data_IF_488777369270
#
_entry.id   IF_488777369270
#
_cell.length_a   1.000
_cell.length_b   1.000
_cell.length_c   1.000
_cell.angle_alpha   90.00
_cell.angle_beta   90.00
_cell.angle_gamma   90.00
#
_symmetry.space_group_name_H-M   'P 1'
#
loop_
_entity.id
_entity.type
_entity.pdbx_description
1 polymer ?
#
# COMPACT_ATOMS: atom_id res chain seq x y z
N UNK A 1 -2.43 3.87 -54.61
CA UNK A 1 -2.20 3.08 -53.44
C UNK A 1 -1.91 4.23 -52.43
N UNK A 2 -3.10 4.25 -51.63
CA UNK A 2 -2.83 5.40 -50.49
C UNK A 2 -2.26 4.58 -49.48
N UNK A 3 -0.88 5.46 -48.54
CA UNK A 3 -0.56 5.15 -47.55
C UNK A 3 -1.38 5.80 -46.39
N UNK A 4 -2.33 4.30 -45.46
CA UNK A 4 -2.75 4.83 -44.71
C UNK A 4 -1.62 5.08 -43.42
N UNK A 5 -1.34 6.35 -43.10
CA UNK A 5 -0.25 6.53 -41.73
C UNK A 5 -1.04 6.19 -41.13
N UNK A 6 -1.29 4.86 -40.50
CA UNK A 6 -1.89 5.01 -39.06
C UNK A 6 -1.25 5.87 -37.75
N UNK A 7 -1.52 7.24 -37.13
CA UNK A 7 -1.46 8.03 -36.26
C UNK A 7 -1.83 6.61 -34.91
N UNK A 8 -1.34 6.78 -34.30
CA UNK A 8 -0.94 5.76 -33.09
C UNK A 8 -0.85 6.51 -32.34
N UNK A 9 -1.70 8.13 -32.25
CA UNK A 9 -1.81 9.22 -31.29
C UNK A 9 -2.54 8.73 -29.92
N UNK A 10 -1.54 8.00 -29.08
CA UNK A 10 -2.48 7.92 -27.51
C UNK A 10 -2.69 9.23 -26.67
N UNK A 11 -3.78 10.34 -27.49
CA UNK A 11 -4.10 11.43 -26.72
C UNK A 11 -4.82 10.74 -25.47
N UNK A 12 -4.42 10.29 -24.31
CA UNK A 12 -5.03 10.26 -23.14
C UNK A 12 -4.82 11.53 -22.35
N UNK A 13 -6.10 12.18 -22.00
CA UNK A 13 -5.69 13.78 -21.63
C UNK A 13 -4.84 13.55 -19.83
N UNK A 14 -4.47 14.59 -20.15
CA UNK A 14 -3.19 14.17 -18.83
C UNK A 14 -3.84 14.48 -17.77
N UNK A 15 -3.49 13.75 -16.41
CA UNK A 15 -4.63 13.69 -15.62
C UNK A 15 -4.29 14.89 -14.57
N UNK A 16 -5.30 15.18 -13.99
CA UNK A 16 -4.65 16.74 -12.76
C UNK A 16 -4.59 16.52 -11.97
N UNK A 17 -3.92 17.42 -11.43
CA UNK A 17 -2.09 17.68 -10.40
C UNK A 17 -3.46 17.68 -9.37
N UNK A 18 -2.69 16.58 -7.83
CA UNK A 18 -3.58 16.32 -6.51
C UNK A 18 -3.91 17.88 -5.58
N UNK A 19 -4.63 17.87 -5.39
CA UNK A 19 -4.57 19.05 -4.11
C UNK A 19 -3.93 19.04 -2.97
N UNK A 20 -3.23 20.08 -2.99
CA UNK A 20 -2.45 20.15 -1.80
C UNK A 20 -2.94 20.50 -0.11
N UNK A 21 -2.84 20.05 0.27
CA UNK A 21 -3.03 19.96 1.87
C UNK A 21 -2.87 20.67 3.04
N UNK A 22 -1.46 20.77 2.74
CA UNK A 22 -0.73 21.66 3.88
C UNK A 22 -1.17 22.23 4.84
N UNK A 23 -2.01 23.66 3.87
CA UNK A 23 -2.54 24.62 4.77
C UNK A 23 -3.57 24.41 5.53
N UNK A 24 -4.09 22.78 5.44
CA UNK A 24 -4.92 22.08 6.25
C UNK A 24 -4.32 21.86 7.93
N UNK A 25 -2.45 21.59 8.11
CA UNK A 25 -2.55 20.85 8.61
C UNK A 25 -2.42 21.69 10.32
N UNK A 26 -3.31 20.95 11.48
CA UNK A 26 -3.33 21.57 12.57
C UNK A 26 -4.93 21.98 12.53
N UNK A 27 -5.54 22.15 11.58
CA UNK A 27 -7.28 21.46 11.47
C UNK A 27 -7.49 20.69 11.40
N UNK A 28 -7.83 19.73 12.15
CA UNK A 28 -8.69 18.35 11.84
C UNK A 28 -9.71 18.37 11.16
N UNK A 29 -11.28 19.74 11.63
CA UNK A 29 -12.33 19.75 10.74
C UNK A 29 -11.83 19.76 9.27
N UNK A 30 -10.90 20.99 9.26
CA UNK A 30 -10.58 21.08 7.42
C UNK A 30 -10.05 19.86 7.01
N UNK A 31 -9.24 19.20 7.72
CA UNK A 31 -8.64 18.23 6.74
C UNK A 31 -9.55 16.60 6.64
N UNK A 32 -10.81 16.56 7.74
CA UNK A 32 -11.69 15.40 7.94
C UNK A 32 -12.60 16.30 6.39
N UNK A 33 -13.23 17.23 6.50
CA UNK A 33 -14.08 18.11 5.15
C UNK A 33 -13.00 17.38 3.71
N UNK A 34 -12.23 17.93 3.61
CA UNK A 34 -11.07 17.14 2.76
C UNK A 34 -10.64 15.78 2.16
N UNK A 35 -11.44 15.84 3.51
CA UNK A 35 -11.03 13.45 3.16
C UNK A 35 -12.91 12.89 3.05
N UNK A 36 -13.70 13.87 2.75
CA UNK A 36 -14.92 13.41 3.05
C UNK A 36 -15.22 13.51 1.65
N UNK A 37 -14.42 15.00 0.74
CA UNK A 37 -15.06 15.21 -0.69
C UNK A 37 -13.80 14.45 -1.73
N UNK A 38 -12.59 14.09 -1.09
CA UNK A 38 -11.87 14.34 -1.98
C UNK A 38 -11.50 12.85 -2.19
N UNK A 39 -11.35 12.16 -0.86
CA UNK A 39 -10.75 10.88 -0.42
C UNK A 39 -9.26 10.18 0.11
N UNK A 40 -8.61 11.58 0.24
CA UNK A 40 -7.65 11.55 0.10
C UNK A 40 -7.01 13.00 1.09
N UNK A 41 -5.37 13.03 1.48
CA UNK A 41 -4.33 14.35 1.90
C UNK A 41 -3.53 14.24 0.91
N UNK A 42 -3.15 14.99 0.26
CA UNK A 42 -1.71 15.11 -0.34
C UNK A 42 -1.24 16.33 0.06
N UNK A 43 0.06 15.89 0.89
CA UNK A 43 0.97 16.83 1.38
C UNK A 43 2.51 16.79 0.76
N UNK A 44 2.61 18.45 0.27
CA UNK A 44 4.50 18.38 0.10
C UNK A 44 5.27 18.46 1.24
N UNK A 45 6.62 18.13 1.24
CA UNK A 45 7.34 18.15 1.92
C UNK A 45 7.08 18.24 3.37
N UNK A 46 6.62 17.56 3.85
CA UNK A 46 5.98 17.33 5.32
C UNK A 46 6.67 16.14 6.14
N UNK A 47 7.20 15.26 5.30
CA UNK A 47 8.28 14.12 6.08
C UNK A 47 9.44 14.58 5.92
N UNK A 48 10.01 14.29 7.23
CA UNK A 48 11.67 14.76 7.69
C UNK A 48 12.44 13.38 6.70
N UNK A 49 13.07 14.64 5.58
CA UNK A 49 14.09 13.75 4.59
C UNK A 49 15.38 13.21 4.68
N UNK A 50 15.86 13.42 5.97
CA UNK A 50 16.90 12.44 6.50
C UNK A 50 16.17 11.14 6.77
N UNK A 51 14.89 10.65 7.99
CA UNK A 51 14.57 9.75 7.63
C UNK A 51 13.49 8.83 6.38
N UNK A 52 13.49 9.62 5.36
CA UNK A 52 13.20 9.27 4.10
C UNK A 52 14.39 8.58 3.68
N UNK A 53 15.81 9.68 3.65
CA UNK A 53 16.77 9.21 3.32
C UNK A 53 17.48 7.88 3.65
N UNK A 54 17.33 7.18 4.82
CA UNK A 54 17.97 6.26 5.63
C UNK A 54 16.63 5.10 5.10
N UNK A 55 15.39 5.42 5.04
CA UNK A 55 14.58 4.59 4.26
C UNK A 55 14.80 3.98 3.15
N UNK A 56 15.22 5.17 2.28
CA UNK A 56 15.73 4.89 0.88
C UNK A 56 16.76 3.58 0.84
N UNK A 57 18.29 4.45 2.18
CA UNK A 57 19.44 3.57 2.26
C UNK A 57 19.33 1.93 1.66
N UNK A 58 18.41 1.70 2.92
CA UNK A 58 18.26 0.38 2.96
C UNK A 58 17.65 -0.46 1.73
N UNK A 59 16.70 0.20 1.13
CA UNK A 59 16.01 -0.23 -0.62
C UNK A 59 17.61 -0.55 -1.50
N UNK A 60 18.45 0.71 -1.60
CA UNK A 60 19.85 0.74 -2.23
C UNK A 60 20.40 -0.38 -1.71
N UNK A 61 20.86 -0.21 -0.47
CA UNK A 61 21.55 -1.71 0.17
C UNK A 61 21.25 -3.08 -0.71
N UNK A 62 19.53 -3.73 -0.05
CA UNK A 62 19.19 -4.05 -0.79
C UNK A 62 19.23 -4.61 -2.05
N UNK A 63 19.37 -3.53 -3.05
CA UNK A 63 19.38 -3.79 -4.70
C UNK A 63 20.87 -3.70 -4.69
N UNK A 64 21.35 -3.32 -4.00
CA UNK A 64 23.37 -3.69 -4.36
C UNK A 64 23.57 -5.22 -3.88
N UNK A 65 22.89 -5.52 -2.98
CA UNK A 65 22.76 -7.16 -2.41
C UNK A 65 22.08 -7.91 -3.54
N UNK A 66 21.57 -7.80 -4.47
CA UNK A 66 20.77 -8.59 -5.22
C UNK A 66 21.66 -8.16 -7.08
N UNK A 67 22.27 -7.37 -7.07
CA UNK A 67 23.24 -7.14 -7.59
C UNK A 67 22.21 -6.41 -9.23
N UNK A 68 20.90 -5.71 -8.85
CA UNK A 68 20.56 -4.99 -10.08
C UNK A 68 21.05 -3.88 -10.23
N UNK A 69 21.70 -2.84 -9.28
CA UNK A 69 21.95 -1.30 -9.59
C UNK A 69 23.26 -1.17 -9.82
N UNK A 70 23.20 -0.31 -10.40
CA UNK A 70 24.87 0.45 -11.18
C UNK A 70 25.71 0.80 -9.44
N UNK A 71 26.43 -0.01 -9.11
CA UNK A 71 27.29 0.22 -7.97
C UNK A 71 28.41 1.62 -7.91
N UNK A 72 28.30 2.75 -9.18
CA UNK A 72 28.83 3.93 -8.84
C UNK A 72 27.92 4.92 -8.74
N UNK A 73 26.94 5.05 -8.83
CA UNK A 73 25.85 5.54 -8.54
C UNK A 73 24.97 5.38 -7.45
N UNK A 74 26.06 5.60 -6.02
CA UNK A 74 25.42 5.32 -4.88
C UNK A 74 24.18 6.23 -4.71
N UNK A 75 23.62 7.43 -4.96
CA UNK A 75 22.73 8.22 -4.93
C UNK A 75 21.25 7.67 -5.74
N UNK A 76 21.36 7.15 -6.67
CA UNK A 76 20.11 6.44 -7.41
C UNK A 76 19.83 4.96 -7.97
N UNK A 77 18.90 4.50 -7.88
CA UNK A 77 18.46 2.95 -7.80
C UNK A 77 18.49 2.66 -9.63
N UNK A 78 19.78 3.44 -9.77
CA UNK A 78 19.75 2.96 -11.66
C UNK A 78 20.35 1.59 -12.14
N UNK A 79 19.22 0.58 -13.02
CA UNK A 79 19.69 -0.67 -13.04
C UNK A 79 20.88 -0.54 -13.85
N UNK A 80 21.68 -1.75 -13.43
CA UNK A 80 22.78 -1.99 -14.55
C UNK A 80 22.63 -3.12 -15.67
N UNK A 81 21.57 -3.23 -15.79
CA UNK A 81 21.34 -4.44 -17.35
C UNK A 81 20.99 -5.62 -16.73
N UNK A 82 21.08 -5.83 -15.38
CA UNK A 82 21.08 -7.47 -14.95
C UNK A 82 19.54 -7.70 -15.32
N UNK A 83 19.52 -9.41 -15.68
CA UNK A 83 18.34 -9.52 -15.73
C UNK A 83 17.09 -9.93 -13.93
N UNK A 84 16.08 -9.48 -14.55
CA UNK A 84 14.77 -8.98 -13.65
C UNK A 84 13.82 -10.23 -13.78
N UNK A 85 13.73 -11.08 -14.22
CA UNK A 85 12.61 -12.34 -14.49
C UNK A 85 12.70 -12.91 -13.10
N UNK A 86 13.50 -12.99 -12.35
CA UNK A 86 13.51 -13.26 -11.00
C UNK A 86 13.58 -11.98 -9.87
N UNK A 87 13.76 -10.87 -9.73
CA UNK A 87 13.09 -9.31 -8.63
C UNK A 87 12.69 -10.00 -7.98
N UNK A 88 13.12 -9.60 -6.58
CA UNK A 88 11.95 -10.41 -5.80
C UNK A 88 11.37 -9.36 -5.16
N UNK A 89 11.64 -7.74 -4.97
CA UNK A 89 10.79 -7.14 -4.74
C UNK A 89 9.63 -6.68 -5.99
N UNK A 90 8.01 -7.38 -5.62
CA UNK A 90 7.41 -7.07 -6.86
C UNK A 90 5.81 -7.60 -5.30
N UNK A 91 5.08 -6.72 -5.74
CA UNK A 91 4.01 -6.38 -5.74
C UNK A 91 3.25 -7.49 -5.66
N UNK A 92 3.43 -8.43 -5.81
CA UNK A 92 2.55 -10.20 -5.90
C UNK A 92 1.90 -10.87 -4.84
N UNK A 93 2.55 -10.31 -4.00
CA UNK A 93 2.09 -10.55 -2.85
C UNK A 93 3.07 -12.21 -2.07
N UNK A 94 4.14 -12.28 -2.48
CA UNK A 94 5.02 -13.27 -2.36
C UNK A 94 6.01 -12.34 -1.00
N UNK A 95 4.96 -11.87 -0.04
CA UNK A 95 5.78 -11.16 1.25
C UNK A 95 6.95 -12.02 1.82
N UNK A 96 6.99 -13.23 2.28
CA UNK A 96 8.24 -14.26 2.76
C UNK A 96 9.22 -14.04 2.16
N UNK A 97 9.55 -13.99 1.17
CA UNK A 97 10.28 -13.70 0.17
C UNK A 97 11.44 -12.42 -0.41
N UNK A 98 10.64 -11.69 0.17
CA UNK A 98 10.90 -9.89 -0.11
C UNK A 98 11.95 -9.40 0.43
N UNK A 99 13.24 -9.24 0.20
CA UNK A 99 14.42 -8.96 1.12
C UNK A 99 14.08 -7.65 2.03
N UNK A 100 13.45 -6.59 1.59
CA UNK A 100 12.86 -5.33 2.40
C UNK A 100 11.75 -6.03 3.20
N UNK A 101 11.11 -6.88 3.16
CA UNK A 101 10.44 -7.33 4.24
C UNK A 101 11.30 -7.81 5.70
N UNK A 102 12.45 -8.58 5.22
CA UNK A 102 13.34 -9.09 6.37
C UNK A 102 14.25 -8.28 6.95
N UNK A 103 14.53 -7.04 6.51
CA UNK A 103 14.82 -6.23 7.01
C UNK A 103 14.06 -4.87 8.09
N UNK A 104 12.66 -4.85 8.29
CA UNK A 104 11.50 -4.56 8.63
C UNK A 104 12.42 -2.91 8.65
N UNK A 105 12.37 -2.27 7.36
CA UNK A 105 12.77 -0.77 7.71
C UNK A 105 11.62 -0.07 7.84
N UNK A 106 10.20 -0.09 7.63
CA UNK A 106 8.82 0.64 8.24
C UNK A 106 9.06 0.69 9.54
N UNK A 107 9.69 0.23 10.64
CA UNK A 107 9.36 0.02 12.01
C UNK A 107 10.42 1.10 12.89
N UNK A 108 11.61 0.45 12.14
CA UNK A 108 13.00 1.78 11.92
C UNK A 108 12.03 3.14 12.14
N UNK A 109 11.37 3.40 10.45
CA UNK A 109 10.80 4.45 9.85
C UNK A 109 10.34 5.39 11.04
N UNK A 110 8.66 4.68 11.54
CA UNK A 110 7.71 4.92 11.79
C UNK A 110 8.29 5.67 13.62
N UNK A 111 9.12 4.79 14.10
CA UNK A 111 9.83 5.20 15.37
C UNK A 111 10.86 6.30 15.30
N UNK A 112 11.34 6.99 14.32
CA UNK A 112 12.09 7.72 14.14
C UNK A 112 11.12 9.19 14.85
N UNK A 113 11.85 9.94 15.70
CA UNK A 113 11.42 10.78 16.51
C UNK A 113 10.23 11.80 15.51
N UNK A 114 10.89 12.73 14.70
CA UNK A 114 9.81 13.81 13.57
C UNK A 114 9.04 12.88 12.80
N UNK A 115 9.06 11.59 12.74
CA UNK A 115 8.22 10.85 11.81
C UNK A 115 6.88 10.64 12.72
N UNK A 116 7.35 10.08 14.28
CA UNK A 116 6.21 9.70 14.98
C UNK A 116 5.70 10.87 15.54
N UNK A 117 6.34 12.14 15.69
CA UNK A 117 5.28 13.12 15.88
C UNK A 117 4.75 14.07 14.76
N UNK A 118 5.19 13.57 13.39
CA UNK A 118 3.81 14.25 12.70
C UNK A 118 3.30 13.56 11.80
N UNK A 119 3.06 12.15 12.21
CA UNK A 119 2.05 11.09 12.64
C UNK A 119 1.17 11.61 13.01
N UNK A 120 1.20 11.46 14.23
CA UNK A 120 0.57 11.92 15.48
C UNK A 120 -0.08 12.76 15.30
N UNK A 121 0.68 13.83 15.46
CA UNK A 121 -0.44 15.29 14.69
C UNK A 121 -0.99 14.96 13.97
N UNK A 122 -0.70 14.54 12.65
CA UNK A 122 -1.82 13.96 11.35
C UNK A 122 -3.32 13.43 11.86
N UNK A 123 -2.95 12.45 12.60
CA UNK A 123 -3.95 11.42 13.16
C UNK A 123 -5.37 11.77 14.56
N UNK A 124 -4.07 12.63 15.14
CA UNK A 124 -4.61 13.68 16.83
C UNK A 124 -4.84 12.55 17.30
N UNK A 125 -3.92 11.62 17.66
CA UNK A 125 -3.67 10.41 18.78
C UNK A 125 -2.20 10.00 17.94
N UNK A 126 -1.67 9.00 19.05
CA UNK A 126 -0.47 7.88 18.51
C UNK A 126 -1.19 6.65 17.66
N UNK A 127 -0.41 6.31 16.67
CA UNK A 127 -0.97 5.79 15.52
C UNK A 127 -0.57 4.46 15.84
N UNK A 128 -1.66 3.75 15.31
CA UNK A 128 -1.19 2.39 15.36
C UNK A 128 -0.82 1.64 13.97
N UNK A 129 0.43 1.44 13.76
CA UNK A 129 0.77 0.97 12.92
C UNK A 129 0.25 -0.84 12.47
N UNK A 130 -0.49 -0.78 11.80
CA UNK A 130 -1.08 -2.14 10.85
C UNK A 130 0.68 -3.23 10.15
N UNK A 131 0.88 -4.46 11.16
CA UNK A 131 2.21 -4.82 10.42
C UNK A 131 2.24 -5.67 9.05
N UNK A 132 1.28 -4.49 7.84
CA UNK A 132 1.34 -5.08 6.30
C UNK A 132 1.89 -3.71 5.85
N UNK A 133 3.23 -3.45 5.53
CA UNK A 133 3.75 -2.65 4.12
C UNK A 133 4.13 -3.41 3.36
N UNK A 134 3.82 -2.27 1.84
CA UNK A 134 4.12 -2.63 0.30
C UNK A 134 5.56 -1.93 0.07
N UNK A 135 6.50 -2.51 -0.07
CA UNK A 135 7.83 -2.05 -0.70
C UNK A 135 7.70 -2.04 -1.72
N UNK A 136 8.02 -1.08 -2.30
CA UNK A 136 8.00 -1.15 -4.16
C UNK A 136 9.01 -0.44 -4.79
N UNK A 137 9.52 -0.81 -5.57
CA UNK A 137 10.97 -1.24 -6.05
C UNK A 137 10.30 -0.99 -8.18
N UNK A 138 9.71 -0.54 -8.25
CA UNK A 138 9.21 -0.95 -9.68
C UNK A 138 10.27 -0.78 -10.51
N UNK A 139 10.66 -1.82 -11.70
CA UNK A 139 12.06 -1.52 -12.63
C UNK A 139 11.55 -0.78 -13.79
N UNK A 140 12.78 -0.24 -14.43
CA UNK A 140 12.29 0.04 -15.84
C UNK A 140 11.98 -0.67 -16.63
N UNK A 141 11.19 0.21 -17.40
CA UNK A 141 9.98 -0.54 -18.14
C UNK A 141 9.08 -1.49 -17.85
N UNK A 142 8.71 -1.32 -16.64
CA UNK A 142 7.56 -1.99 -16.06
C UNK A 142 6.68 -1.29 -15.94
N UNK A 143 5.92 -2.17 -16.75
CA UNK A 143 4.23 -1.67 -17.02
C UNK A 143 3.60 -2.69 -17.93
N UNK A 144 2.26 -2.85 -18.17
CA UNK A 144 1.47 -3.10 -19.21
C UNK A 144 1.43 -2.71 -20.48
N UNK A 145 2.51 -3.34 -21.19
CA UNK A 145 1.90 -2.62 -22.70
C UNK A 145 1.07 -1.83 -23.34
N UNK A 146 1.27 -0.95 -23.96
CA UNK A 146 -0.19 -0.27 -24.67
C UNK A 146 -1.06 0.38 -23.23
N UNK A 147 -0.41 0.35 -21.89
CA UNK A 147 -1.64 0.23 -20.75
C UNK A 147 -0.92 1.83 -20.15
N UNK A 148 -1.85 2.54 -19.68
CA UNK A 148 -1.56 3.93 -18.50
C UNK A 148 -1.44 2.86 -16.97
N UNK A 149 -2.82 2.32 -16.59
CA UNK A 149 -2.54 1.66 -15.04
C UNK A 149 -1.85 0.47 -15.15
N UNK A 150 -0.87 0.27 -14.16
CA UNK A 150 -0.60 -1.15 -13.85
C UNK A 150 -1.52 -2.29 -13.32
N UNK A 151 -2.18 -2.01 -12.46
CA UNK A 151 -3.04 -2.47 -12.01
C UNK A 151 -3.97 -1.45 -11.03
N UNK A 152 -5.44 -1.77 -11.50
CA UNK A 152 -6.20 -0.67 -10.83
C UNK A 152 -7.33 -1.37 -10.34
N UNK A 153 -7.46 -0.77 -8.97
CA UNK A 153 -7.96 -1.28 -8.26
C UNK A 153 -8.70 -0.57 -6.57
N UNK A 154 -9.34 -0.87 -5.49
CA UNK A 154 -9.47 -0.28 -4.16
C UNK A 154 -8.68 -1.64 -3.17
N UNK A 155 -8.29 -1.23 -1.95
CA UNK A 155 -7.67 -1.95 -1.21
C UNK A 155 -8.76 -2.41 -0.43
N UNK A 156 -10.12 -2.10 -0.40
CA UNK A 156 -10.99 -2.20 0.86
C UNK A 156 -11.84 -3.35 0.78
N UNK A 157 -11.92 -4.24 -0.52
CA UNK A 157 -12.11 -5.45 -0.61
C UNK A 157 -11.35 -6.04 0.40
N UNK A 158 -10.06 -6.05 0.30
CA UNK A 158 -8.92 -6.95 1.23
C UNK A 158 -8.26 -6.75 2.53
N UNK A 159 -9.43 -5.33 3.38
CA UNK A 159 -9.06 -4.61 4.26
C UNK A 159 -10.67 -4.92 5.00
N UNK A 160 -11.35 -5.49 4.86
CA UNK A 160 -13.11 -5.58 5.22
C UNK A 160 -13.01 -4.85 6.51
N UNK A 161 -13.79 -3.96 6.85
CA UNK A 161 -14.31 -3.06 7.63
C UNK A 161 -13.08 -2.78 8.64
N UNK A 162 -11.73 -2.47 8.38
CA UNK A 162 -11.08 -1.96 9.03
C UNK A 162 -10.68 -0.17 7.96
N UNK A 163 -10.65 0.85 9.49
CA UNK A 163 -11.04 2.09 9.19
C UNK A 163 -9.24 2.55 9.15
N UNK A 164 -8.54 1.66 8.31
CA UNK A 164 -6.96 2.51 7.87
C UNK A 164 -7.16 2.91 7.23
N UNK A 165 -5.86 4.07 6.92
CA UNK A 165 -5.50 5.20 6.19
C UNK A 165 -4.25 4.53 5.50
N UNK A 166 -4.48 4.67 4.18
CA UNK A 166 -2.94 3.75 3.40
C UNK A 166 -2.04 4.97 3.11
N UNK A 167 -1.05 5.19 4.09
CA UNK A 167 0.10 6.19 3.67
C UNK A 167 1.40 5.69 2.86
N UNK A 168 0.87 6.49 1.39
CA UNK A 168 2.17 6.16 0.44
C UNK A 168 3.17 7.32 0.48
N UNK A 169 4.56 7.14 0.30
CA UNK A 169 5.57 8.13 0.08
C UNK A 169 6.69 7.84 -0.76
N UNK A 170 6.72 8.81 -1.81
CA UNK A 170 8.02 8.54 -2.51
C UNK A 170 9.33 8.57 -2.03
N UNK A 171 10.34 7.66 -2.13
CA UNK A 171 11.49 7.26 -1.31
C UNK A 171 12.76 8.20 -2.65
N UNK A 172 12.14 8.19 -3.81
CA UNK A 172 13.29 8.92 -4.79
C UNK A 172 12.43 9.58 -5.71
N UNK A 173 12.86 10.69 -6.51
CA UNK A 173 12.00 11.88 -7.20
C UNK A 173 11.45 10.97 -8.44
N UNK A 174 9.94 11.49 -8.63
CA UNK A 174 9.01 10.63 -9.51
C UNK A 174 8.28 11.52 -10.34
N UNK A 175 9.01 11.46 -12.18
CA UNK A 175 8.38 12.42 -12.61
C UNK A 175 7.39 11.57 -13.45
N UNK A 176 7.35 12.24 -14.73
CA UNK A 176 6.25 11.76 -15.72
C UNK A 176 6.92 10.00 -16.36
N UNK A 177 8.00 10.14 -16.47
CA UNK A 177 8.60 8.83 -16.86
C UNK A 177 8.64 7.48 -15.97
N UNK A 178 9.10 7.78 -15.05
CA UNK A 178 9.10 6.79 -13.66
C UNK A 178 7.90 6.82 -12.92
N UNK A 179 6.78 7.59 -13.83
CA UNK A 179 5.21 7.47 -13.17
C UNK A 179 4.75 7.85 -12.25
N UNK A 180 4.59 7.14 -10.86
CA UNK A 180 3.98 7.31 -9.83
C UNK A 180 2.64 6.63 -9.32
N UNK A 181 1.95 7.29 -8.58
CA UNK A 181 0.37 6.68 -8.33
C UNK A 181 -0.67 7.56 -8.68
N UNK A 182 -1.40 7.19 -8.95
CA UNK A 182 -2.60 8.11 -9.72
C UNK A 182 -3.79 7.72 -8.35
N UNK A 183 -4.46 8.30 -7.86
CA UNK A 183 -5.69 8.11 -7.65
C UNK A 183 -7.23 8.67 -7.97
N UNK A 184 -8.51 8.09 -7.88
CA UNK A 184 -9.78 8.74 -8.29
C UNK A 184 -10.07 9.54 -7.46
N UNK A 185 -10.34 10.72 -7.44
CA UNK A 185 -10.58 11.69 -6.23
C UNK A 185 -12.57 11.44 -6.10
N UNK A 186 -12.66 11.75 -5.33
CA UNK A 186 -14.49 11.80 -4.81
C UNK A 186 -15.02 10.41 -4.65
N UNK A 187 -13.98 9.19 -5.28
CA UNK A 187 -14.82 7.80 -5.80
C UNK A 187 -14.43 7.05 -4.34
N UNK A 188 -14.83 7.43 -3.58
CA UNK A 188 -13.59 6.79 -2.50
C UNK A 188 -15.21 6.25 -1.38
N UNK A 189 -16.47 6.60 -1.85
CA UNK A 189 -17.79 6.25 -1.14
C UNK A 189 -18.68 5.04 -1.34
N UNK A 190 -19.23 4.42 -0.88
CA UNK A 190 -19.51 2.84 -0.91
C UNK A 190 -20.04 2.44 -1.79
N UNK A 191 -20.48 3.05 -2.84
CA UNK A 191 -20.76 2.43 -3.98
C UNK A 191 -19.63 1.75 -5.13
N UNK A 192 -18.56 2.05 -4.33
CA UNK A 192 -17.11 1.04 -4.88
C UNK A 192 -16.90 -0.48 -4.52
N UNK A 193 -18.03 -0.33 -3.57
CA UNK A 193 -18.23 -2.12 -3.23
C UNK A 193 -18.53 -2.81 -4.85
N UNK A 194 -18.80 -2.42 -5.30
CA UNK A 194 -19.99 -2.53 -6.54
C UNK A 194 -18.37 -3.12 -7.91
N UNK A 195 -17.35 -3.02 -7.53
CA UNK A 195 -16.43 -2.95 -8.38
C UNK A 195 -15.51 -4.78 -8.05
N UNK A 196 -15.09 -5.02 -9.31
CA UNK A 196 -14.67 -6.58 -8.92
C UNK A 196 -13.18 -6.46 -8.15
N UNK A 197 -13.02 -7.61 -7.49
CA UNK A 197 -12.10 -7.78 -6.73
C UNK A 197 -10.66 -8.08 -7.30
N UNK A 198 -9.37 -7.67 -6.57
CA UNK A 198 -8.68 -8.50 -6.99
C UNK A 198 -8.83 -10.26 -6.88
N UNK A 199 -8.46 -10.54 -7.87
CA UNK A 199 -6.99 -10.31 -8.39
C UNK A 199 -7.34 -9.19 -10.14
N UNK A 200 -8.94 -9.19 -10.22
CA UNK A 200 -9.74 -9.23 -11.54
C UNK A 200 -9.07 -7.20 -11.93
N UNK A 201 -9.04 -6.97 -10.65
CA UNK A 201 -9.49 -5.30 -10.59
C UNK A 201 -10.73 -4.77 -11.32
N UNK A 202 -10.36 -3.32 -11.30
CA UNK A 202 -11.15 -2.02 -11.81
C UNK A 202 -10.97 -2.30 -13.60
N UNK A 203 -11.60 -2.69 -14.48
CA UNK A 203 -11.38 -2.55 -16.17
C UNK A 203 -11.16 -0.84 -16.31
N UNK A 204 -10.67 -0.92 -16.98
CA UNK A 204 -10.05 0.41 -17.88
C UNK A 204 -11.55 1.26 -18.53
N UNK A 205 -11.17 2.47 -18.42
CA UNK A 205 -12.55 2.90 -18.60
C UNK A 205 -14.00 3.18 -17.37
N UNK A 206 -13.71 2.27 -16.34
CA UNK A 206 -15.01 2.44 -15.28
C UNK A 206 -14.94 3.64 -14.69
N UNK A 207 -13.75 4.08 -14.96
CA UNK A 207 -13.66 5.59 -13.58
C UNK A 207 -14.02 6.73 -14.83
N UNK A 208 -14.32 7.56 -14.37
CA UNK A 208 -14.28 8.65 -15.15
C UNK A 208 -12.64 9.39 -15.33
N UNK A 209 -12.54 9.94 -16.61
CA UNK A 209 -10.93 10.52 -16.80
C UNK A 209 -11.20 11.33 -16.16
N UNK A 210 -12.10 12.36 -15.84
CA UNK A 210 -11.46 13.69 -15.50
C UNK A 210 -11.53 13.58 -13.72
N UNK A 211 -11.68 12.53 -12.75
CA UNK A 211 -11.60 11.86 -11.70
C UNK A 211 -10.24 11.64 -11.55
N UNK A 212 -9.12 11.35 -12.39
CA UNK A 212 -8.22 10.87 -12.39
C UNK A 212 -7.38 12.48 -11.70
N UNK A 213 -6.28 12.08 -10.55
CA UNK A 213 -5.06 12.99 -10.00
C UNK A 213 -4.15 12.40 -10.44
N UNK A 214 -2.90 12.77 -10.19
CA UNK A 214 -1.39 12.54 -9.86
C UNK A 214 -0.67 14.15 -9.34
N UNK A 215 0.86 14.05 -8.96
CA UNK A 215 1.66 14.33 -8.65
C UNK A 215 2.75 14.12 -9.68
N UNK A 216 3.74 15.06 -9.34
CA UNK A 216 5.63 14.58 -9.30
C UNK A 216 5.39 14.77 -8.15
N UNK A 217 6.04 13.42 -7.54
CA UNK A 217 6.56 13.26 -6.44
C UNK A 217 8.26 13.56 -5.62
N UNK A 218 8.34 14.57 -4.92
CA UNK A 218 9.21 14.67 -4.41
C UNK A 218 9.37 13.55 -3.16
N UNK A 219 11.18 12.92 -2.72
CA UNK A 219 11.16 12.69 -1.35
C UNK A 219 10.83 13.69 -0.24
N UNK A 220 9.68 13.06 0.75
CA UNK A 220 9.40 14.55 2.04
C UNK A 220 8.02 14.52 1.54
N UNK A 221 7.83 14.32 0.24
CA UNK A 221 5.79 13.89 -0.06
C UNK A 221 5.20 12.82 0.80
N UNK A 222 3.81 13.27 0.97
CA UNK A 222 3.02 11.79 1.67
C UNK A 222 1.48 11.91 0.86
N UNK A 223 0.84 11.25 0.89
CA UNK A 223 -0.51 10.83 0.40
C UNK A 223 -0.85 9.94 0.50
N UNK A 224 -1.91 10.52 1.79
CA UNK A 224 -2.54 9.81 2.57
C UNK A 224 -4.21 9.47 1.87
N UNK A 225 -4.63 8.40 1.79
CA UNK A 225 -5.39 7.95 1.13
C UNK A 225 -6.39 7.10 1.26
N UNK A 226 -8.11 6.84 1.18
CA UNK A 226 -8.22 5.64 1.72
C UNK A 226 -8.77 4.54 1.20
N UNK A 227 -8.85 3.13 1.95
CA UNK A 227 -9.18 2.23 1.25
C UNK A 227 -10.11 1.63 0.30
N UNK A 228 -11.13 2.79 0.26
CA UNK A 228 -12.14 2.63 -0.64
C UNK A 228 -11.51 3.22 -2.11
N UNK A 229 -10.72 4.54 -2.07
CA UNK A 229 -10.35 5.35 -2.76
C UNK A 229 -9.30 4.11 -4.13
N UNK A 230 -10.24 3.78 -5.56
CA UNK A 230 -9.56 3.67 -6.73
C UNK A 230 -8.20 4.12 -6.77
N UNK A 231 -7.30 3.50 -7.00
CA UNK A 231 -5.82 3.91 -7.50
C UNK A 231 -5.52 2.96 -8.20
N UNK A 232 -4.24 3.03 -8.89
CA UNK A 232 -3.09 2.25 -9.79
C UNK A 232 -1.65 3.22 -9.47
N UNK A 233 -0.73 2.35 -9.68
CA UNK A 233 0.52 2.98 -9.79
C UNK A 233 0.76 2.58 -11.46
N UNK A 234 0.94 3.74 -11.65
CA UNK A 234 1.35 4.13 -13.37
C UNK A 234 2.45 3.60 -13.94
N UNK A 235 3.20 3.37 -15.63
CA UNK A 235 3.81 2.46 -16.24
C UNK A 235 5.39 3.16 -15.41
N UNK A 236 6.02 2.83 -14.88
CA UNK A 236 7.51 2.87 -15.59
C UNK A 236 8.12 3.05 -16.51
N UNK A 237 8.12 4.03 -17.16
CA UNK A 237 9.01 4.25 -18.91
C UNK A 237 10.44 4.23 -18.96
N UNK A 238 11.36 4.68 -18.03
CA UNK A 238 12.43 5.15 -17.61
C UNK A 238 13.06 3.42 -18.28
N UNK A 239 14.00 4.42 -18.85
CA UNK A 239 15.43 2.88 -19.59
C UNK A 239 15.94 2.82 -18.35
N UNK A 240 16.09 2.92 -17.24
CA UNK A 240 17.17 2.90 -16.13
C UNK A 240 16.82 3.13 -14.93
N UNK A 241 15.77 3.88 -14.38
CA UNK A 241 15.33 3.96 -12.89
C UNK A 241 14.15 2.85 -12.32
N UNK A 242 14.99 2.80 -11.39
CA UNK A 242 14.11 2.06 -9.88
C UNK A 242 13.05 3.16 -9.74
N UNK A 243 11.64 2.62 -10.03
CA UNK A 243 10.93 3.84 -9.06
C UNK A 243 10.84 3.17 -7.65
N UNK A 244 11.10 4.33 -6.64
CA UNK A 244 11.70 3.60 -5.06
C UNK A 244 9.93 4.41 -4.11
N UNK A 245 9.27 3.48 -4.01
CA UNK A 245 7.60 4.10 -3.05
C UNK A 245 7.77 2.79 -1.94
N UNK A 246 7.40 3.54 -0.56
CA UNK A 246 6.33 2.71 -0.05
C UNK A 246 5.25 3.27 0.79
N UNK A 247 4.14 2.30 1.00
CA UNK A 247 3.06 2.36 1.57
C UNK A 247 3.12 1.58 3.05
N UNK A 248 2.72 2.20 3.99
CA UNK A 248 2.54 1.56 5.04
C UNK A 248 0.95 2.32 5.81
N UNK A 249 0.29 1.66 6.17
CA UNK A 249 -1.68 1.72 7.05
C UNK A 249 -1.57 1.58 8.51
N UNK A 250 -2.16 2.86 8.73
CA UNK A 250 -2.10 3.39 10.09
C UNK A 250 -3.54 3.78 10.64
N UNK A 251 -4.25 3.64 11.69
CA UNK A 251 -5.43 4.25 12.27
C UNK A 251 -4.84 4.67 13.67
N UNK A 252 -5.76 5.96 14.44
CA UNK A 252 -5.71 6.25 15.78
C UNK A 252 -5.66 4.75 16.82
N UNK A 253 -4.81 4.68 17.76
CA UNK A 253 -4.81 3.80 18.07
C UNK A 253 -6.01 3.55 19.73
N UNK A 254 -6.01 4.78 19.81
CA UNK A 254 -7.54 5.01 20.57
C UNK A 254 -9.01 4.41 19.81
N UNK A 255 -8.51 4.15 18.94
CA UNK A 255 -10.20 3.15 18.18
C UNK A 255 -9.82 1.93 18.43
N UNK A 256 -10.98 1.00 17.89
CA UNK A 256 -10.97 -0.29 17.62
C UNK A 256 -9.77 -1.16 16.86
N UNK A 257 -8.62 -1.31 17.22
CA UNK A 257 -7.11 -1.43 17.23
C UNK A 257 -7.30 -3.24 16.52
N UNK A 258 -6.90 -3.68 15.74
CA UNK A 258 -6.53 -5.21 15.93
C UNK A 258 -5.33 -5.68 16.81
N UNK A 259 -6.03 -6.73 17.25
CA UNK A 259 -5.06 -7.94 17.93
C UNK A 259 -3.53 -8.03 17.05
N UNK A 260 -2.63 -7.92 17.37
CA UNK A 260 -1.42 -8.42 17.17
C UNK A 260 -0.95 -9.70 18.09
N UNK A 261 -0.33 -10.50 17.38
CA UNK A 261 0.17 -11.56 18.41
C UNK A 261 0.32 -12.82 17.45
N UNK A 262 0.63 -13.47 18.10
CA UNK A 262 0.69 -15.75 17.72
C UNK A 262 -0.83 -15.81 18.33
N UNK A 263 -0.90 -16.77 17.03
CA UNK A 263 -1.70 -17.64 17.32
C UNK A 263 -2.02 -18.82 18.03
N UNK A 264 -2.06 -18.71 19.29
CA UNK A 264 -2.18 -19.81 20.87
C UNK A 264 -3.02 -20.86 20.72
N UNK A 265 -4.24 -20.73 20.22
CA UNK A 265 -5.29 -22.01 19.70
C UNK A 265 -6.36 -21.22 18.76
N UNK A 266 -6.77 -22.34 17.97
CA UNK A 266 -7.56 -21.75 16.84
C UNK A 266 -8.20 -23.30 16.25
N UNK A 267 -10.05 -23.44 16.42
CA UNK A 267 -10.70 -24.21 15.98
C UNK A 267 -11.86 -23.69 14.75
N UNK A 268 -12.92 -24.33 14.89
CA UNK A 268 -14.07 -23.67 13.58
C UNK A 268 -14.95 -22.59 14.16
N UNK A 269 -14.45 -22.35 15.31
CA UNK A 269 -15.44 -21.37 16.10
C UNK A 269 -15.01 -20.21 16.92
N UNK A 270 -13.48 -20.58 17.23
CA UNK A 270 -12.65 -19.34 17.66
C UNK A 270 -11.02 -19.35 17.54
N UNK A 271 -10.84 -18.63 17.56
CA UNK A 271 -9.44 -18.24 17.35
C UNK A 271 -9.11 -16.85 18.44
N UNK A 272 -7.47 -17.71 19.09
CA UNK A 272 -7.05 -17.30 20.25
C UNK A 272 -5.84 -16.71 19.96
N UNK A 273 -5.74 -15.34 20.31
CA UNK A 273 -4.10 -14.99 19.71
C UNK A 273 -3.37 -14.15 21.31
N UNK A 274 -2.22 -14.74 21.32
CA UNK A 274 -1.15 -14.36 22.64
C UNK A 274 -0.72 -13.09 21.75
N UNK A 275 -0.74 -12.16 22.66
CA UNK A 275 -0.07 -10.62 22.49
C UNK A 275 1.39 -10.82 23.08
N UNK A 276 2.18 -9.98 22.77
CA UNK A 276 3.96 -9.77 22.86
C UNK A 276 3.97 -9.37 24.82
N UNK A 277 2.72 -8.91 24.95
CA UNK A 277 2.52 -8.57 26.16
C UNK A 277 2.42 -9.89 27.27
N UNK A 278 2.33 -10.80 26.60
CA UNK A 278 1.93 -12.08 27.07
C UNK A 278 -0.08 -12.47 27.36
N UNK A 279 -0.60 -11.60 26.88
CA UNK A 279 -2.45 -11.61 27.11
C UNK A 279 -2.79 -12.52 26.37
N UNK A 280 -3.65 -13.23 26.72
CA UNK A 280 -4.46 -13.62 25.52
C UNK A 280 -5.65 -13.42 25.28
N UNK A 281 -6.22 -13.12 24.19
CA UNK A 281 -7.76 -12.67 23.85
C UNK A 281 -8.19 -13.90 22.55
N UNK A 282 -9.45 -14.35 22.79
CA UNK A 282 -10.43 -15.19 22.29
C UNK A 282 -11.21 -14.37 21.44
N UNK A 283 -11.49 -14.75 20.14
CA UNK A 283 -12.47 -14.11 19.28
C UNK A 283 -13.26 -15.25 18.36
N UNK A 284 -14.37 -15.12 18.85
CA UNK A 284 -15.49 -16.09 17.95
C UNK A 284 -14.81 -15.66 16.46
N UNK A 285 -14.81 -17.47 15.88
CA UNK A 285 -15.23 -16.75 14.22
C UNK A 285 -16.53 -16.99 13.96
N UNK A 286 -17.19 -16.07 12.47
CA UNK A 286 -18.59 -17.33 11.89
C UNK A 286 -18.24 -16.88 10.61
N UNK A 287 -19.71 -16.83 10.02
CA UNK A 287 -19.90 -16.88 8.46
C UNK A 287 -19.08 -15.12 7.95
N UNK A 288 -19.46 -14.14 8.33
CA UNK A 288 -19.27 -12.91 8.25
C UNK A 288 -17.66 -12.68 8.58
N UNK A 289 -16.78 -13.34 9.21
CA UNK A 289 -15.00 -13.45 9.80
C UNK A 289 -14.80 -13.91 7.63
N UNK A 290 -13.83 -12.72 8.13
CA UNK A 290 -13.18 -12.54 6.32
C UNK A 290 -11.64 -12.69 6.93
N UNK A 291 -10.90 -13.91 6.61
CA UNK A 291 -9.71 -14.23 6.40
C UNK A 291 -8.99 -14.46 5.57
N UNK A 292 -7.86 -13.43 5.43
CA UNK A 292 -7.03 -12.85 4.25
C UNK A 292 -5.69 -13.35 4.39
N UNK A 293 -5.60 -15.00 3.35
CA UNK A 293 -4.33 -15.63 3.59
C UNK A 293 -3.84 -15.03 2.25
N UNK A 294 -2.43 -14.80 2.78
CA UNK A 294 -1.45 -14.10 1.29
C UNK A 294 -0.68 -15.65 0.86
N UNK A 295 -0.91 -16.66 -0.06
CA UNK A 295 -0.02 -17.32 -0.68
C UNK A 295 -0.45 -17.72 -1.89
N UNK A 296 0.69 -17.38 -3.07
CA UNK A 296 0.09 -17.56 -4.17
C UNK A 296 -0.82 -16.99 -5.19
N UNK A 297 -0.90 -17.18 -6.10
CA UNK A 297 -2.03 -16.63 -6.97
C UNK A 297 -3.23 -16.19 -6.09
N UNK A 298 -4.27 -16.91 -5.11
CA UNK A 298 -4.81 -17.09 -4.19
C UNK A 298 -4.71 -15.78 -3.24
N UNK A 299 -3.87 -14.79 -3.50
CA UNK A 299 -3.95 -13.91 -2.82
C UNK A 299 -5.41 -12.97 -2.90
N UNK A 300 -5.58 -12.86 -1.58
CA UNK A 300 -7.21 -11.70 -1.10
C UNK A 300 -8.87 -12.21 -1.64
N UNK A 301 -8.40 -14.10 -1.76
CA UNK A 301 -9.89 -14.62 -1.62
C UNK A 301 -10.21 -14.62 -0.03
N UNK A 302 -11.24 -14.45 0.07
CA UNK A 302 -11.43 -14.92 1.74
C UNK A 302 -11.86 -16.65 1.70
N UNK A 303 -11.41 -16.75 2.33
CA UNK A 303 -11.65 -18.56 2.74
C UNK A 303 -13.15 -18.67 3.57
N UNK A 304 -13.49 -19.48 3.49
CA UNK A 304 -14.67 -19.91 3.64
C UNK A 304 -14.44 -20.44 5.09
N UNK A 305 -15.33 -20.40 6.38
CA UNK A 305 -15.30 -20.55 7.80
C UNK A 305 -14.62 -22.00 8.19
N UNK A 306 -14.52 -23.08 7.20
CA UNK A 306 -14.02 -24.46 7.83
C UNK A 306 -12.81 -24.08 6.84
N UNK A 307 -12.29 -23.53 6.05
CA UNK A 307 -10.65 -23.18 5.39
C UNK A 307 -9.93 -22.83 6.34
N UNK A 308 -10.61 -21.33 7.49
CA UNK A 308 -9.43 -20.84 8.09
C UNK A 308 -8.82 -21.77 8.80
N UNK A 309 -9.30 -23.29 9.80
CA UNK A 309 -8.22 -23.78 10.23
C UNK A 309 -7.21 -24.52 9.41
N UNK A 310 -7.09 -24.08 7.99
CA UNK A 310 -6.25 -25.27 7.48
C UNK A 310 -5.43 -24.27 6.70
N UNK A 311 -5.25 -22.89 6.50
CA UNK A 311 -4.87 -22.14 6.13
C UNK A 311 -4.19 -21.69 7.37
N UNK A 312 -4.58 -21.26 8.35
CA UNK A 312 -4.26 -20.36 9.64
C UNK A 312 -3.74 -21.57 10.22
N UNK A 313 -2.40 -21.20 11.05
CA UNK A 313 -1.82 -22.48 12.34
C UNK A 313 -1.94 -21.54 13.44
N UNK A 314 -1.65 -22.54 14.59
CA UNK A 314 -1.07 -22.59 16.12
C UNK A 314 0.54 -22.00 15.97
N UNK A 315 1.02 -20.69 16.12
CA UNK A 315 2.18 -19.97 15.95
C UNK A 315 2.38 -19.23 15.16
N UNK A 316 1.37 -19.28 14.07
CA UNK A 316 1.70 -18.38 12.88
C UNK A 316 1.80 -16.86 13.58
N UNK A 317 2.14 -15.81 13.50
CA UNK A 317 1.89 -14.25 13.52
C UNK A 317 0.95 -13.93 12.75
N UNK A 318 0.22 -13.30 14.01
CA UNK A 318 -1.31 -12.92 12.94
C UNK A 318 -1.96 -11.23 13.83
N UNK A 319 -2.80 -10.52 12.54
CA UNK A 319 -3.77 -9.47 13.35
C UNK A 319 -4.88 -9.65 13.61
N UNK A 320 -5.90 -9.63 14.11
CA UNK A 320 -7.18 -10.22 14.14
C UNK A 320 -7.75 -8.31 14.53
N UNK A 321 -9.04 -8.22 13.80
CA UNK A 321 -10.00 -7.29 14.14
C UNK A 321 -10.88 -7.83 14.50
N UNK A 322 -12.08 -7.13 15.66
CA UNK A 322 -12.95 -8.09 16.35
C UNK A 322 -13.90 -6.99 16.69
N UNK A 323 -14.78 -7.02 16.58
CA UNK A 323 -16.33 -6.32 17.07
C UNK A 323 -17.05 -7.19 17.85
N UNK A 324 -17.04 -6.75 19.10
CA UNK A 324 -18.17 -7.13 20.40
C UNK A 324 -17.29 -8.68 20.12
N UNK A 325 -15.95 -9.05 19.99
CA UNK A 325 -15.61 -10.62 20.32
C UNK A 325 -15.95 -11.36 19.31
N UNK A 326 -16.29 -10.58 18.08
CA UNK A 326 -16.20 -11.24 17.05
C UNK A 326 -15.04 -11.65 15.39
N UNK A 327 -14.18 -12.34 15.61
CA UNK A 327 -13.41 -11.49 14.60
C UNK A 327 -14.06 -10.78 13.43
N UNK A 328 -14.11 -9.86 12.91
CA UNK A 328 -14.19 -9.39 11.26
C UNK A 328 -13.30 -9.48 10.55
N UNK A 329 -11.91 -9.84 10.69
CA UNK A 329 -11.00 -9.66 9.83
C UNK A 329 -9.80 -10.52 10.94
N UNK A 330 -9.35 -11.43 10.07
CA UNK A 330 -7.79 -12.29 10.35
C UNK A 330 -6.72 -12.12 9.15
N UNK A 331 -5.69 -12.04 9.22
CA UNK A 331 -4.35 -12.17 8.75
C UNK A 331 -3.39 -12.38 9.08
N UNK A 332 -3.13 -13.67 9.12
CA UNK A 332 -1.52 -14.25 9.06
C UNK A 332 -0.50 -13.60 8.27
N UNK A 333 0.43 -13.22 9.12
CA UNK A 333 1.72 -12.48 8.71
C UNK A 333 2.63 -13.51 8.28
N UNK A 334 2.69 -13.88 6.93
CA UNK A 334 3.62 -14.81 6.15
C UNK A 334 4.46 -14.22 5.12
#
# INVERSE_FOLDING_TARGET
>A
MADMITSTSTDTPPMRELRVSNHLLGDRAALERAWERDGYWFFRDVLDKDAVGRLRGVYLEVMRDLGVIDPTRDDAAVHNGAPLDDFPIRNDGTAGKDPLMLRYPRDAFVTEPKIKAFFEQLFGDEVFWVPNTEYHALPPGAGREGRRFNFLHCDGPNNKGLPLKICWMPLAPIDEETGGLALAEGLHRPRMHDFPRPPEGIADGVIPQDAWRRALYQPGDLLVFSLETPHSGLANRSDSYFRLSMDIRGMPKSGNVPTVGTVAALDACAITVATEAGEQRTFRIDEDTFCRVTRGRLTGMPLALKEIPQMVKIGDPVYVAADHGTATFIRPQH
#
